data_IF_788640431054
#
_entry.id   IF_788640431054
#
_cell.length_a   1.000
_cell.length_b   1.000
_cell.length_c   1.000
_cell.angle_alpha   90.00
_cell.angle_beta   90.00
_cell.angle_gamma   90.00
#
_symmetry.space_group_name_H-M   'P 1'
#
loop_
_entity.id
_entity.type
_entity.pdbx_description
1 polymer ?
#
# COMPACT_ATOMS: atom_id res chain seq x y z
N UNK A 1 6.60 12.45 -4.81
CA UNK A 1 5.10 12.91 -3.80
C UNK A 1 3.92 13.46 -4.85
N UNK A 2 2.71 13.20 -4.25
CA UNK A 2 1.42 13.88 -4.66
C UNK A 2 1.49 14.88 -5.02
N UNK A 3 2.45 15.87 -4.45
CA UNK A 3 2.43 17.33 -4.11
C UNK A 3 2.93 18.07 -5.41
N UNK A 4 4.04 17.41 -6.36
CA UNK A 4 4.46 17.37 -7.14
C UNK A 4 3.71 17.11 -8.68
N UNK A 5 2.44 16.22 -8.53
CA UNK A 5 1.68 15.86 -9.82
C UNK A 5 0.99 16.96 -10.27
N UNK A 6 1.22 16.67 -11.64
CA UNK A 6 0.22 17.94 -12.39
C UNK A 6 -0.69 17.27 -13.34
N UNK A 7 -1.93 16.74 -13.73
CA UNK A 7 -2.94 17.48 -12.35
C UNK A 7 -2.77 16.64 -11.02
N UNK A 8 -3.09 17.68 -9.61
CA UNK A 8 -2.95 16.65 -8.41
C UNK A 8 -4.63 15.66 -9.02
N UNK A 9 -4.10 14.19 -8.23
CA UNK A 9 -5.42 13.12 -8.45
C UNK A 9 -6.71 13.85 -7.71
N UNK A 10 -7.28 13.52 -8.19
CA UNK A 10 -8.99 13.71 -7.47
C UNK A 10 -9.14 12.91 -6.83
N UNK A 11 -8.57 12.60 -5.71
CA UNK A 11 -8.86 12.05 -4.23
C UNK A 11 -8.03 10.64 -4.83
N UNK A 12 -8.11 9.54 -4.26
CA UNK A 12 -7.58 8.07 -3.82
C UNK A 12 -8.19 7.32 -5.25
N UNK A 13 -6.75 6.50 -5.35
CA UNK A 13 -6.88 5.46 -6.83
C UNK A 13 -7.58 4.11 -6.52
N UNK A 14 -8.25 4.09 -5.25
CA UNK A 14 -8.24 2.52 -5.10
C UNK A 14 -9.83 2.22 -5.21
N UNK A 15 -10.64 3.26 -6.03
CA UNK A 15 -11.95 2.91 -6.64
C UNK A 15 -11.80 1.49 -7.54
N UNK A 16 -11.11 1.13 -8.32
CA UNK A 16 -11.21 0.28 -9.33
C UNK A 16 -10.50 -0.73 -8.12
N UNK A 17 -11.03 -2.15 -9.57
CA UNK A 17 -9.96 -3.49 -9.31
C UNK A 17 -8.58 -3.16 -9.27
N UNK A 18 -8.14 -3.66 -7.85
CA UNK A 18 -8.88 -5.25 -7.13
C UNK A 18 -9.41 -4.38 -5.90
N UNK A 19 -9.23 -3.18 -5.47
CA UNK A 19 -9.90 -2.99 -4.45
C UNK A 19 -11.01 -2.45 -3.99
N UNK A 20 -11.93 -2.10 -5.30
CA UNK A 20 -12.87 -1.57 -5.65
C UNK A 20 -13.57 -1.18 -4.28
N UNK A 21 -13.19 -0.16 -3.25
CA UNK A 21 -13.50 1.11 -2.53
C UNK A 21 -14.06 2.03 -3.12
N UNK A 22 -15.24 2.04 -2.62
CA UNK A 22 -16.07 3.38 -2.89
C UNK A 22 -16.62 4.43 -1.50
N UNK A 23 -16.27 4.07 -0.54
CA UNK A 23 -16.44 4.55 0.93
C UNK A 23 -15.53 5.87 1.23
N UNK A 24 -16.15 6.63 1.71
CA UNK A 24 -15.79 8.33 1.57
C UNK A 24 -14.96 8.40 2.62
N UNK A 25 -14.44 7.43 3.50
CA UNK A 25 -13.86 7.66 4.79
C UNK A 25 -12.42 7.67 4.09
N UNK A 26 -11.53 9.26 4.53
CA UNK A 26 -10.33 9.33 4.39
C UNK A 26 -10.02 10.00 2.95
N UNK A 27 -11.28 10.31 2.19
CA UNK A 27 -11.35 11.07 0.47
C UNK A 27 -11.23 12.61 0.75
N UNK A 28 -10.93 13.03 2.33
CA UNK A 28 -10.68 14.57 2.39
C UNK A 28 -9.77 15.46 1.54
N UNK A 29 -8.78 14.85 1.08
CA UNK A 29 -7.94 15.40 0.48
C UNK A 29 -7.90 15.32 -1.43
N UNK A 30 -7.32 16.21 -1.81
CA UNK A 30 -7.56 16.36 -3.20
C UNK A 30 -7.60 17.40 -3.64
N UNK A 31 -7.17 17.89 -4.95
CA UNK A 31 -7.33 18.54 -5.63
C UNK A 31 -9.15 19.31 -5.61
N UNK A 32 -9.56 19.98 -4.76
CA UNK A 32 -10.40 20.83 -4.94
C UNK A 32 -11.65 20.97 -6.11
N UNK A 33 -10.83 21.27 -7.17
CA UNK A 33 -11.57 21.86 -8.50
C UNK A 33 -11.78 20.46 -9.30
N UNK A 34 -11.00 19.88 -9.09
CA UNK A 34 -10.53 18.20 -9.87
C UNK A 34 -12.00 17.12 -9.00
N UNK A 35 -11.94 17.58 -7.81
CA UNK A 35 -12.75 16.48 -6.53
C UNK A 35 -13.57 17.51 -6.14
N UNK A 36 -14.84 17.67 -5.90
CA UNK A 36 -15.84 18.26 -5.45
C UNK A 36 -16.15 17.82 -3.82
N UNK A 37 -15.70 16.33 -3.70
CA UNK A 37 -15.50 15.91 -2.63
C UNK A 37 -14.16 15.97 -1.31
N UNK A 38 -13.22 16.43 -2.17
CA UNK A 38 -11.92 16.80 -1.21
C UNK A 38 -12.33 18.59 -0.56
N UNK A 39 -12.21 18.44 0.40
CA UNK A 39 -12.38 19.81 1.19
C UNK A 39 -10.92 20.23 1.85
N UNK A 40 -9.51 19.49 1.68
CA UNK A 40 -8.58 20.01 2.03
C UNK A 40 -7.28 19.77 0.72
N UNK A 41 -6.73 20.53 0.68
CA UNK A 41 -5.35 20.43 0.05
C UNK A 41 -4.38 19.34 0.20
N UNK A 42 -3.48 18.88 -0.14
CA UNK A 42 -2.60 17.51 0.18
C UNK A 42 -1.61 18.48 0.83
N UNK A 43 -1.14 17.80 2.28
CA UNK A 43 0.09 18.39 3.17
C UNK A 43 1.17 18.13 2.02
N UNK A 44 2.11 19.15 2.71
CA UNK A 44 3.37 19.11 1.63
C UNK A 44 4.06 18.30 1.85
N UNK A 45 4.12 17.73 3.05
CA UNK A 45 5.24 16.24 3.32
C UNK A 45 4.49 14.72 2.89
N UNK A 46 3.26 14.80 1.92
CA UNK A 46 2.53 13.20 1.83
C UNK A 46 3.59 12.97 0.66
N UNK A 47 3.41 11.97 0.53
CA UNK A 47 4.10 10.93 -0.84
C UNK A 47 3.48 10.42 -1.62
N UNK A 48 2.30 9.53 -0.92
CA UNK A 48 1.02 8.50 -1.65
C UNK A 48 0.17 8.07 -1.12
N UNK A 49 -1.11 8.22 -2.00
CA UNK A 49 -2.08 7.22 -0.72
C UNK A 49 -1.98 5.86 -0.35
N UNK A 50 -2.47 5.22 1.04
CA UNK A 50 -1.88 3.84 0.82
C UNK A 50 -3.50 3.11 1.54
N UNK A 51 -4.10 2.01 0.68
CA UNK A 51 -5.00 1.25 0.55
C UNK A 51 -4.93 0.50 2.50
N UNK A 52 -5.25 0.48 3.27
CA UNK A 52 -5.57 0.04 4.72
C UNK A 52 -6.55 -0.90 5.40
N UNK A 53 -6.30 -2.39 5.59
CA UNK A 53 -7.07 -3.10 5.82
C UNK A 53 -6.67 -3.30 7.69
N UNK A 54 -7.55 -3.86 8.26
CA UNK A 54 -7.84 -4.67 9.65
C UNK A 54 -8.68 -5.84 9.73
N UNK A 55 -7.66 -6.71 9.80
CA UNK A 55 -8.24 -7.80 9.92
C UNK A 55 -8.44 -8.49 11.84
N UNK A 56 -9.57 -9.38 11.83
CA UNK A 56 -9.67 -9.48 13.58
C UNK A 56 -9.65 -10.77 13.60
N UNK A 57 -8.87 -11.71 15.03
CA UNK A 57 -9.19 -12.98 15.16
C UNK A 57 -8.17 -14.07 14.18
N UNK A 58 -8.16 -14.11 12.81
CA UNK A 58 -7.18 -14.56 12.07
C UNK A 58 -6.62 -13.59 10.76
N UNK A 59 -5.60 -14.30 9.82
CA UNK A 59 -4.71 -13.52 8.68
C UNK A 59 -5.86 -13.47 7.30
N UNK A 60 -6.94 -14.03 7.79
CA UNK A 60 -7.65 -14.24 6.05
C UNK A 60 -8.55 -12.96 6.06
N UNK A 61 -8.71 -12.75 4.26
CA UNK A 61 -9.21 -12.04 3.95
C UNK A 61 -10.83 -11.49 4.50
N UNK A 62 -11.64 -12.95 5.03
CA UNK A 62 -12.96 -13.22 5.33
C UNK A 62 -12.97 -12.63 6.83
N UNK A 63 -11.84 -12.04 7.40
CA UNK A 63 -11.77 -11.86 8.97
C UNK A 63 -11.22 -10.14 9.09
N UNK A 64 -11.64 -9.60 7.86
CA UNK A 64 -11.71 -8.04 7.56
C UNK A 64 -12.66 -7.25 8.42
N UNK A 65 -12.34 -6.70 9.14
CA UNK A 65 -13.52 -6.09 9.65
C UNK A 65 -13.49 -4.15 9.56
N UNK A 66 -12.97 -3.93 9.16
CA UNK A 66 -12.43 -2.53 8.70
C UNK A 66 -11.47 -2.12 7.09
N UNK A 67 -11.64 -1.47 6.36
CA UNK A 67 -10.87 -0.67 5.36
C UNK A 67 -10.96 0.88 5.15
N UNK A 68 -9.57 1.01 4.75
CA UNK A 68 -10.07 3.09 4.20
C UNK A 68 -8.98 3.21 3.69
N UNK A 69 -8.80 4.47 3.40
CA UNK A 69 -7.71 4.57 2.74
C UNK A 69 -6.70 6.04 3.86
N UNK A 70 -5.42 6.30 3.48
CA UNK A 70 -4.90 6.78 4.28
C UNK A 70 -3.81 7.88 3.42
N UNK A 71 -3.24 8.35 4.22
CA UNK A 71 -1.82 9.50 3.15
C UNK A 71 -0.48 8.73 4.17
N UNK A 72 0.79 8.28 3.00
CA UNK A 72 2.13 8.30 3.72
C UNK A 72 2.73 9.08 3.83
N UNK A 73 3.37 9.79 4.37
CA UNK A 73 4.03 10.70 4.66
C UNK A 73 5.51 10.30 4.70
N UNK A 74 6.49 11.47 4.15
CA UNK A 74 7.85 11.48 4.44
C UNK A 74 8.65 11.14 5.64
N UNK A 75 8.04 11.03 5.80
CA UNK A 75 8.47 10.18 7.69
C UNK A 75 8.02 8.65 7.61
N UNK A 76 7.01 8.42 6.81
CA UNK A 76 6.85 7.03 6.98
C UNK A 76 5.80 6.85 7.68
N UNK A 77 4.99 7.76 8.60
CA UNK A 77 3.87 7.64 9.25
C UNK A 77 2.05 7.47 8.35
N UNK A 78 1.72 6.76 9.05
CA UNK A 78 0.59 6.51 8.30
C UNK A 78 -0.72 6.76 9.34
N UNK A 79 -1.37 7.54 9.37
CA UNK A 79 -2.75 7.71 10.76
C UNK A 79 -3.93 7.52 9.73
N UNK A 80 -4.67 6.94 10.59
CA UNK A 80 -5.80 6.43 10.18
C UNK A 80 -6.98 6.37 11.36
N UNK A 81 -7.91 6.88 10.96
CA UNK A 81 -9.22 7.40 12.19
C UNK A 81 -10.01 6.53 12.42
N UNK A 82 -10.07 5.62 12.79
CA UNK A 82 -11.32 4.24 12.72
C UNK A 82 -12.21 4.60 13.75
N UNK A 83 -13.53 4.67 13.34
CA UNK A 83 -14.59 4.57 14.62
C UNK A 83 -14.69 3.53 15.04
N UNK A 84 -14.17 1.99 15.00
CA UNK A 84 -14.87 0.95 15.34
C UNK A 84 -14.19 0.24 15.74
N UNK A 85 -13.50 0.02 16.03
CA UNK A 85 -12.44 -0.76 17.07
C UNK A 85 -13.04 -0.68 18.60
N UNK A 86 -13.99 -1.72 18.86
CA UNK A 86 -14.56 -2.31 19.74
C UNK A 86 -13.63 -3.68 19.94
N UNK A 87 -13.01 -3.54 21.47
CA UNK A 87 -12.91 -5.10 21.74
C UNK A 87 -13.95 -6.11 21.65
N UNK A 88 -14.15 -6.85 20.86
CA UNK A 88 -15.11 -7.82 21.18
C UNK A 88 -14.09 -9.01 20.57
N UNK A 89 -14.26 -9.50 22.18
CA UNK A 89 -13.80 -10.69 21.91
C UNK A 89 -12.41 -12.13 21.59
N UNK A 90 -11.58 -10.99 20.92
CA UNK A 90 -9.69 -11.26 20.51
C UNK A 90 -8.98 -10.29 20.51
N UNK A 91 -7.92 -10.26 21.01
CA UNK A 91 -6.76 -9.47 21.15
C UNK A 91 -5.83 -9.78 19.86
N UNK A 92 -6.40 -9.86 19.20
CA UNK A 92 -5.48 -10.63 17.61
C UNK A 92 -5.87 -9.76 16.10
N UNK A 93 -5.00 -9.10 16.08
CA UNK A 93 -5.51 -7.90 14.81
C UNK A 93 -3.96 -8.09 14.05
N UNK A 94 -4.65 -7.69 12.55
CA UNK A 94 -3.00 -8.04 11.71
C UNK A 94 -3.63 -6.55 10.58
N UNK A 95 -2.25 -5.69 10.38
CA UNK A 95 -2.82 -4.64 9.36
C UNK A 95 -2.16 -4.92 8.56
N UNK A 96 -3.31 -4.89 7.29
CA UNK A 96 -2.43 -5.02 5.54
C UNK A 96 -2.52 -3.40 5.10
N UNK A 97 -1.33 -3.57 4.56
CA UNK A 97 -1.20 -2.29 3.50
C UNK A 97 -1.08 -2.26 2.54
N UNK A 98 -1.85 -2.00 1.61
CA UNK A 98 -1.76 -1.70 -0.10
C UNK A 98 -1.49 -0.51 -0.60
N UNK A 99 -0.42 -0.71 -1.86
CA UNK A 99 -0.12 0.62 -2.71
C UNK A 99 -0.05 0.17 -3.92
N UNK A 100 -0.27 1.38 -4.76
CA UNK A 100 -0.61 1.13 -6.22
C UNK A 100 -0.01 0.68 -7.30
N UNK A 101 1.98 0.37 -6.55
CA UNK A 101 3.07 0.05 -6.96
C UNK A 101 4.13 -0.45 -6.57
N UNK A 102 3.36 -1.20 -5.08
CA UNK A 102 4.15 -1.97 -4.75
C UNK A 102 3.31 -3.09 -4.12
N UNK A 103 4.71 -4.22 -3.65
CA UNK A 103 3.96 -5.23 -2.72
C UNK A 103 2.98 -5.01 -1.81
N UNK A 104 1.83 -5.53 -1.49
CA UNK A 104 1.16 -5.42 -0.04
C UNK A 104 2.10 -5.70 0.90
N UNK A 105 1.93 -5.48 1.63
CA UNK A 105 2.72 -5.94 3.44
C UNK A 105 1.34 -5.64 4.70
N UNK A 106 1.65 -7.27 5.03
CA UNK A 106 0.84 -6.97 6.64
C UNK A 106 1.49 -7.43 7.80
N UNK A 107 1.11 -7.19 8.80
CA UNK A 107 1.74 -6.87 10.28
C UNK A 107 1.99 -8.21 10.50
N UNK A 108 2.68 -8.51 11.56
CA UNK A 108 2.70 -10.03 12.48
C UNK A 108 1.46 -9.45 13.34
N UNK A 109 0.74 -10.65 14.58
CA UNK A 109 -0.31 -10.28 14.85
C UNK A 109 0.06 -8.96 15.88
N UNK A 110 -0.80 -8.03 16.02
CA UNK A 110 -1.02 -6.96 17.10
C UNK A 110 -2.10 -7.28 17.94
N UNK A 111 -2.23 -6.61 18.89
CA UNK A 111 -2.98 -5.84 20.24
C UNK A 111 -3.33 -4.54 20.05
N UNK A 112 -4.03 -4.22 20.43
CA UNK A 112 -4.90 -2.99 20.79
C UNK A 112 -4.10 -2.27 21.82
N UNK A 113 -3.51 -0.87 21.90
CA UNK A 113 -3.12 -0.42 22.97
C UNK A 113 -4.42 0.16 23.77
N UNK A 114 -4.10 0.20 24.87
CA UNK A 114 -4.83 0.60 25.82
C UNK A 114 -6.24 0.72 25.38
N UNK A 115 -6.91 -0.85 24.09
CA UNK A 115 -7.96 -1.19 23.79
C UNK A 115 -8.91 0.20 22.87
N UNK A 116 -8.19 0.73 22.33
CA UNK A 116 -8.53 1.86 21.79
C UNK A 116 -7.96 2.40 20.63
N UNK A 117 -6.40 1.54 19.96
CA UNK A 117 -6.15 1.95 18.73
C UNK A 117 -4.80 1.01 18.59
N UNK A 118 -4.71 1.14 17.52
CA UNK A 118 -3.28 -0.16 16.71
C UNK A 118 -1.88 0.82 16.19
N UNK A 119 -1.20 -0.17 16.16
CA UNK A 119 0.09 0.32 15.84
C UNK A 119 0.93 -0.62 15.21
N UNK A 120 1.19 -0.45 14.52
CA UNK A 120 2.50 -1.41 13.95
C UNK A 120 3.68 -0.96 13.22
N UNK A 121 5.18 -1.04 13.47
CA UNK A 121 5.96 -0.49 12.61
C UNK A 121 6.85 -1.50 11.64
N UNK A 122 6.13 -1.56 10.11
CA UNK A 122 6.76 -1.77 9.23
C UNK A 122 8.27 -2.31 9.16
N UNK A 123 9.36 -1.19 9.32
CA UNK A 123 10.25 -1.15 9.21
C UNK A 123 11.27 -1.70 9.94
N UNK A 124 10.69 -2.86 11.20
CA UNK A 124 11.79 -2.87 12.16
C UNK A 124 12.04 -4.44 11.92
N UNK A 125 11.15 -5.25 11.45
CA UNK A 125 10.92 -6.68 10.55
C UNK A 125 10.41 -6.62 9.95
N UNK A 126 11.02 -7.94 9.02
CA UNK A 126 10.36 -8.50 7.40
C UNK A 126 8.87 -9.17 8.50
N UNK A 127 7.63 -8.13 7.77
CA UNK A 127 5.98 -8.56 8.06
C UNK A 127 5.83 -10.06 7.84
N UNK A 128 4.67 -10.49 7.98
CA UNK A 128 4.15 -11.52 7.11
C UNK A 128 4.89 -12.33 6.48
N UNK A 129 5.53 -13.55 6.63
CA UNK A 129 6.14 -14.14 6.10
C UNK A 129 5.21 -15.43 6.85
N UNK A 130 4.65 -16.42 5.71
CA UNK A 130 3.87 -17.72 5.70
C UNK A 130 4.74 -18.85 6.45
N UNK A 131 4.19 -19.32 7.26
CA UNK A 131 5.43 -19.88 8.13
C UNK A 131 5.67 -21.55 7.53
N UNK A 132 6.78 -21.40 6.70
CA UNK A 132 7.46 -22.25 6.25
C UNK A 132 9.15 -21.69 5.70
N UNK A 133 10.06 -22.14 5.82
CA UNK A 133 11.17 -21.46 5.43
C UNK A 133 11.32 -21.12 3.60
N UNK A 134 10.37 -20.31 3.56
CA UNK A 134 10.46 -19.68 2.31
C UNK A 134 11.96 -18.62 2.14
N UNK A 135 12.48 -18.64 0.77
CA UNK A 135 14.09 -17.70 1.02
C UNK A 135 13.59 -16.07 1.71
N UNK A 136 14.99 -16.14 2.15
CA UNK A 136 15.11 -14.61 3.02
C UNK A 136 14.33 -13.64 1.78
N UNK A 137 13.64 -12.98 2.89
CA UNK A 137 13.14 -11.61 1.76
C UNK A 137 11.85 -11.62 0.80
N UNK A 138 10.66 -12.57 1.25
CA UNK A 138 9.59 -12.57 1.27
C UNK A 138 8.88 -11.52 1.70
N UNK A 139 7.79 -10.85 1.06
CA UNK A 139 6.93 -9.64 1.57
C UNK A 139 7.74 -8.32 1.62
N UNK A 140 8.72 -8.45 2.21
CA UNK A 140 9.67 -6.70 2.50
C UNK A 140 10.91 -7.22 1.86
N UNK A 141 12.25 -6.13 1.43
CA UNK A 141 13.11 -5.85 1.97
C UNK A 141 13.80 -5.39 2.60
N UNK A 142 15.19 -6.19 2.79
CA UNK A 142 16.54 -5.11 3.88
C UNK A 142 16.21 -4.17 2.83
N UNK A 143 16.76 -2.89 3.73
CA UNK A 143 17.85 -1.45 2.87
C UNK A 143 18.05 -0.44 3.85
N UNK A 144 19.77 -0.98 4.02
CA UNK A 144 20.16 0.06 4.98
C UNK A 144 19.61 -0.44 6.55
N UNK A 145 19.22 0.27 7.67
CA UNK A 145 18.53 -0.67 8.79
C UNK A 145 17.09 -0.64 8.79
N UNK A 146 16.16 -0.28 7.65
CA UNK A 146 14.64 -0.59 7.64
C UNK A 146 14.52 -1.48 6.82
N UNK A 147 13.44 -2.05 7.01
CA UNK A 147 12.07 -3.09 5.56
C UNK A 147 11.47 -2.13 5.25
N UNK A 148 11.51 -2.40 3.90
CA UNK A 148 10.74 -1.95 2.76
C UNK A 148 9.81 -2.43 2.51
N UNK A 149 8.65 -2.14 1.65
CA UNK A 149 8.19 -2.64 0.56
C UNK A 149 8.74 -2.84 -0.74
N UNK A 150 8.26 -3.95 -1.97
CA UNK A 150 8.63 -3.89 -2.83
C UNK A 150 8.21 -3.27 -3.46
N UNK A 151 8.79 -2.07 -4.79
CA UNK A 151 8.14 -1.34 -5.64
C UNK A 151 8.48 -2.36 -6.68
N UNK A 152 7.18 -1.86 -8.24
CA UNK A 152 7.46 -3.20 -8.99
C UNK A 152 6.06 -3.88 -9.46
N UNK A 153 4.87 -3.80 -8.72
CA UNK A 153 3.64 -4.02 -8.42
C UNK A 153 2.52 -3.08 -9.04
N UNK A 154 2.51 -2.74 -10.72
CA UNK A 154 1.80 -1.92 -11.26
C UNK A 154 0.75 -2.51 -11.74
N UNK A 155 0.49 -4.10 -11.43
CA UNK A 155 -0.88 -4.78 -11.70
C UNK A 155 -2.14 -5.02 -10.72
N UNK A 156 -1.08 -5.30 -9.61
CA UNK A 156 -1.82 -5.45 -8.25
C UNK A 156 -3.01 -6.83 -8.61
N UNK A 157 -1.88 -7.53 -9.19
CA UNK A 157 -2.67 -8.73 -9.13
C UNK A 157 -2.63 -9.76 -8.44
N UNK A 158 -3.23 -10.60 -7.94
CA UNK A 158 -3.00 -11.37 -7.07
C UNK A 158 -3.53 -13.09 -7.79
N UNK A 159 -2.85 -13.79 -7.31
CA UNK A 159 -2.76 -15.38 -7.60
C UNK A 159 -3.08 -16.07 -7.07
N UNK A 160 -3.71 -16.99 -7.04
CA UNK A 160 -4.20 -18.14 -5.72
C UNK A 160 -3.25 -19.14 -5.37
N UNK A 161 -1.83 -19.10 -6.32
CA UNK A 161 -0.87 -20.06 -6.23
C UNK A 161 0.24 -19.25 -5.62
N UNK A 162 0.05 -18.04 -5.89
CA UNK A 162 1.61 -17.18 -6.10
C UNK A 162 1.78 -16.16 -5.14
N UNK A 163 0.43 -15.96 -4.91
CA UNK A 163 0.02 -14.87 -3.90
C UNK A 163 0.36 -13.57 -4.69
N UNK A 164 0.27 -12.36 -4.53
CA UNK A 164 0.99 -11.17 -4.79
C UNK A 164 2.44 -11.21 -5.56
N UNK A 165 2.54 -11.30 -6.98
CA UNK A 165 4.14 -11.31 -7.52
C UNK A 165 4.40 -10.26 -8.37
N UNK A 166 5.72 -9.63 -8.19
CA UNK A 166 6.49 -8.87 -9.24
C UNK A 166 6.53 -9.76 -10.81
N UNK A 167 5.78 -9.70 -11.88
CA UNK A 167 5.96 -10.15 -12.71
C UNK A 167 6.23 -9.54 -14.50
N UNK A 168 6.39 -10.21 -15.58
CA UNK A 168 5.81 -9.21 -16.73
C UNK A 168 5.21 -8.56 -17.21
N UNK A 169 3.90 -8.57 -16.54
CA UNK A 169 2.78 -7.81 -16.74
C UNK A 169 2.87 -6.90 -15.98
N UNK A 170 3.58 -6.92 -14.68
CA UNK A 170 3.68 -5.37 -13.87
C UNK A 170 4.97 -4.50 -15.02
N UNK A 171 5.59 -5.62 -15.75
CA UNK A 171 6.65 -4.52 -16.96
C UNK A 171 5.61 -3.85 -18.17
N UNK A 172 4.54 -4.52 -18.47
CA UNK A 172 4.16 -3.94 -19.11
C UNK A 172 3.31 -2.78 -18.79
N UNK A 173 2.95 -2.40 -17.73
CA UNK A 173 2.45 -1.53 -16.75
C UNK A 173 3.65 -0.04 -16.85
N UNK A 174 4.79 -0.53 -16.82
CA UNK A 174 5.59 0.59 -16.57
C UNK A 174 6.06 1.14 -18.42
N UNK A 175 5.73 -0.09 -19.37
CA UNK A 175 6.31 0.26 -20.96
C UNK A 175 5.21 1.38 -21.16
N UNK A 176 3.73 1.28 -20.67
CA UNK A 176 2.40 1.52 -20.84
C UNK A 176 3.03 3.22 -20.35
N UNK A 177 3.11 3.43 -18.97
CA UNK A 177 3.69 4.63 -18.86
C UNK A 177 4.26 5.64 -18.93
N UNK A 178 5.81 5.00 -19.17
CA UNK A 178 7.59 5.18 -19.51
C UNK A 178 7.43 6.38 -20.55
N UNK A 179 7.99 7.65 -20.23
CA UNK A 179 8.42 8.56 -20.77
C UNK A 179 7.18 9.79 -20.30
N UNK A 180 6.48 9.39 -19.64
CA UNK A 180 5.24 10.73 -18.48
C UNK A 180 6.30 11.25 -17.25
N UNK A 181 5.84 12.16 -17.34
CA UNK A 181 6.42 13.27 -15.98
C UNK A 181 5.55 13.95 -15.24
N UNK A 182 5.85 14.01 -14.13
CA UNK A 182 4.19 14.75 -13.26
C UNK A 182 3.06 14.56 -13.09
N UNK A 183 2.88 13.05 -13.65
CA UNK A 183 2.11 12.25 -13.86
C UNK A 183 1.95 11.09 -12.45
N UNK A 184 0.47 11.33 -12.22
CA UNK A 184 0.10 10.09 -11.18
C UNK A 184 -0.03 8.98 -11.58
N UNK A 185 0.83 7.70 -11.89
CA UNK A 185 1.06 6.49 -12.77
C UNK A 185 1.27 5.50 -12.38
N UNK A 186 1.02 4.05 -12.52
CA UNK A 186 1.19 2.92 -11.75
C UNK A 186 2.44 2.59 -12.38
N UNK A 187 2.91 2.77 -13.38
CA UNK A 187 4.53 2.92 -13.28
C UNK A 187 5.53 3.08 -12.98
N UNK A 188 5.34 4.35 -11.69
CA UNK A 188 6.15 5.44 -11.23
C UNK A 188 6.23 4.68 -10.41
N UNK A 189 7.45 3.27 -9.71
CA UNK A 189 7.67 2.81 -8.85
C UNK A 189 8.29 3.33 -8.06
N UNK A 190 9.82 4.63 -7.68
CA UNK A 190 10.37 5.27 -7.24
C UNK A 190 9.35 6.37 -6.41
N UNK A 191 8.38 6.64 -7.05
CA UNK A 191 7.27 8.14 -6.75
C UNK A 191 8.12 8.95 -7.01
N UNK A 192 8.89 9.04 -7.92
CA UNK A 192 9.84 10.33 -8.15
C UNK A 192 9.12 11.68 -8.92
N UNK A 193 7.75 11.09 -9.67
CA UNK A 193 7.01 11.55 -10.62
C UNK A 193 7.38 11.41 -12.15
N UNK A 194 8.27 10.74 -12.34
CA UNK A 194 8.87 10.83 -13.44
C UNK A 194 9.17 9.06 -13.63
N UNK A 195 8.00 8.67 -14.77
CA UNK A 195 7.92 7.27 -15.29
C UNK A 195 9.20 7.04 -16.21
N UNK A 196 10.44 6.93 -16.03
CA UNK A 196 11.41 6.55 -16.49
C UNK A 196 12.37 5.09 -16.19
N UNK A 197 13.51 5.05 -16.97
CA UNK A 197 14.50 3.61 -17.09
C UNK A 197 15.16 3.73 -15.25
N UNK A 198 14.47 4.64 -13.87
CA UNK A 198 15.01 4.71 -12.80
C UNK A 198 13.87 3.40 -12.08
N UNK A 199 12.63 3.53 -12.85
CA UNK A 199 11.19 2.41 -12.55
C UNK A 199 11.42 1.14 -12.95
N UNK A 200 12.01 0.82 -14.28
CA UNK A 200 12.22 -0.19 -14.82
C UNK A 200 13.86 -0.94 -13.76
N UNK A 201 14.92 0.05 -13.64
CA UNK A 201 15.89 -0.62 -12.67
C UNK A 201 15.03 -1.21 -10.89
N UNK A 202 14.05 -0.50 -10.87
CA UNK A 202 13.51 -0.92 -9.36
C UNK A 202 12.80 -2.23 -10.17
N UNK A 203 11.32 -2.12 -11.33
CA UNK A 203 11.18 -3.76 -11.22
C UNK A 203 12.50 -4.98 -11.59
N UNK A 204 13.45 -4.67 -12.62
CA UNK A 204 14.65 -5.75 -12.86
C UNK A 204 14.64 -5.69 -11.55
N UNK A 205 15.35 -5.54 -10.41
CA UNK A 205 15.90 -6.06 -8.98
C UNK A 205 14.66 -6.50 -8.18
N UNK A 206 13.31 -6.44 -8.32
CA UNK A 206 12.40 -6.67 -7.92
C UNK A 206 11.60 -8.16 -8.59
N UNK A 207 11.86 -8.07 -9.79
CA UNK A 207 11.34 -9.10 -10.19
C UNK A 207 11.38 -10.37 -9.66
N UNK A 208 10.33 -11.68 -9.76
CA UNK A 208 9.74 -12.81 -9.10
C UNK A 208 9.76 -12.45 -7.60
N UNK A 209 9.88 -11.51 -7.06
CA UNK A 209 9.56 -11.39 -5.77
C UNK A 209 7.99 -11.88 -5.42
N UNK A 210 7.30 -11.95 -4.64
CA UNK A 210 5.85 -12.67 -3.93
C UNK A 210 5.75 -12.35 -2.54
N UNK A 211 4.23 -12.00 -2.55
CA UNK A 211 3.31 -11.92 -1.36
C UNK A 211 2.81 -12.80 -0.90
N UNK A 212 2.42 -13.82 0.25
CA UNK A 212 1.72 -14.70 0.45
C UNK A 212 0.72 -14.50 1.22
N UNK A 213 0.07 -12.86 1.35
CA UNK A 213 -1.06 -12.68 2.54
C UNK A 213 -2.46 -13.22 1.77
N UNK A 214 -3.21 -13.94 2.98
CA UNK A 214 -4.19 -14.80 2.61
C UNK A 214 -5.18 -13.83 1.84
N UNK A 215 -6.16 -14.42 0.81
CA UNK A 215 -7.11 -13.60 0.31
C UNK A 215 -8.26 -14.30 0.67
#
# INVERSE_FOLDING_TARGET
PLVGVTPTPAGHPYTGSPWNYTDILGIDYGDVAANPDATKPYPPDVVDWVFVSVRQGDSLASSTIFRCVGLIHTNGLITIECPCFRSAGTDKYYILVEHRSHLPVMSHVTKLNGGTSLSYDFTTSNSWKLGTPIPQEVGQKHKGAYWVMYGGNGDQQYNSSSGFDLNSIDFDVWTDDNGNVFKYLKGDYDMNLDCNSLDDDFWINNNGRINFIPR
#
